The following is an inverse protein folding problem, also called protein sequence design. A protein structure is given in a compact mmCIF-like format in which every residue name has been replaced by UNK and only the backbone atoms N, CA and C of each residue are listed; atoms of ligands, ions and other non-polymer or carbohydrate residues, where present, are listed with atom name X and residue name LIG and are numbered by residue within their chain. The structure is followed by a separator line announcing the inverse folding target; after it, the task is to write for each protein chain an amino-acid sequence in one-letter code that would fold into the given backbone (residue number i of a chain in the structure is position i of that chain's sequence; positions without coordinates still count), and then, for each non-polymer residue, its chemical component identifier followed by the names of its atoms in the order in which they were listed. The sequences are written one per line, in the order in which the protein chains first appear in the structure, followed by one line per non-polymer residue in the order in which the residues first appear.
data_IF_130218103228
#
_entry.id   IF_130218103228
#
_cell.length_a   1.000
_cell.length_b   1.000
_cell.length_c   1.000
_cell.angle_alpha   90.00
_cell.angle_beta   90.00
_cell.angle_gamma   90.00
#
_symmetry.space_group_name_H-M   'P 1'
#
loop_
_entity.id
_entity.type
_entity.pdbx_description
1 polymer ?
#
# COMPACT_ATOMS: atom_id res chain seq x y z
N UNK A 1 -27.47 -0.46 12.54
CA UNK A 1 -26.31 -0.47 11.65
C UNK A 1 -26.68 -0.59 10.55
N UNK A 2 -26.50 0.43 9.43
CA UNK A 2 -27.68 -0.36 8.31
C UNK A 2 -26.85 -0.98 6.94
N UNK A 3 -27.32 -2.22 6.61
CA UNK A 3 -26.99 -2.73 5.74
C UNK A 3 -28.08 -2.94 4.68
N UNK A 4 -28.21 -2.13 3.21
CA UNK A 4 -29.39 -2.29 2.62
C UNK A 4 -28.92 -3.37 1.38
N UNK A 5 -29.83 -3.98 1.08
CA UNK A 5 -29.82 -5.16 -0.04
C UNK A 5 -30.85 -4.99 -0.79
N UNK A 6 -30.28 -4.98 -2.28
CA UNK A 6 -31.32 -5.40 -3.42
C UNK A 6 -32.51 -6.37 -2.86
N UNK A 7 -33.71 -6.36 -3.00
CA UNK A 7 -34.88 -7.52 -2.56
C UNK A 7 -35.38 -7.79 -3.82
N UNK A 8 -34.59 -7.43 -4.99
CA UNK A 8 -34.76 -7.82 -6.14
C UNK A 8 -34.42 -9.94 -6.54
N UNK A 9 -35.11 -10.46 -7.82
CA UNK A 9 -34.04 -11.32 -8.34
C UNK A 9 -34.29 -12.11 -7.39
N UNK A 10 -34.94 -12.63 -6.55
CA UNK A 10 -35.40 -13.49 -5.23
C UNK A 10 -34.03 -13.66 -4.35
N UNK A 11 -33.63 -12.30 -4.07
CA UNK A 11 -31.93 -11.90 -3.44
C UNK A 11 -32.58 -12.53 -2.04
N UNK A 12 -32.02 -13.20 -1.11
CA UNK A 12 -31.96 -13.74 0.16
C UNK A 12 -31.63 -12.49 1.25
N UNK A 13 -32.60 -12.15 1.75
CA UNK A 13 -31.78 -11.25 2.71
C UNK A 13 -31.37 -11.72 4.31
N UNK A 14 -30.23 -11.64 4.65
CA UNK A 14 -29.95 -12.28 6.03
C UNK A 14 -30.81 -11.53 7.05
N UNK A 15 -30.37 -12.59 8.07
CA UNK A 15 -31.20 -11.63 9.65
C UNK A 15 -30.21 -10.77 10.09
N UNK A 16 -30.75 -9.81 10.99
CA UNK A 16 -30.17 -9.00 11.54
C UNK A 16 -29.41 -9.54 12.47
N UNK A 17 -28.09 -8.79 12.79
CA UNK A 17 -26.93 -9.40 13.37
C UNK A 17 -27.01 -8.84 14.75
N UNK A 18 -27.20 -9.40 15.93
CA UNK A 18 -27.62 -8.39 16.67
C UNK A 18 -26.19 -7.71 17.39
N UNK A 19 -25.88 -6.34 17.78
CA UNK A 19 -24.81 -5.40 17.96
C UNK A 19 -23.62 -4.97 16.88
N UNK A 20 -24.11 -6.00 15.67
CA UNK A 20 -23.22 -6.00 14.44
C UNK A 20 -24.00 -5.21 13.18
N UNK A 21 -25.02 -5.68 12.84
CA UNK A 21 -26.36 -4.50 11.45
C UNK A 21 -27.53 -5.20 11.83
N UNK A 22 -28.02 -4.45 11.13
CA UNK A 22 -29.82 -4.17 11.13
C UNK A 22 -29.86 -4.69 9.49
N UNK A 23 -30.02 -5.68 9.04
CA UNK A 23 -30.32 -5.99 7.57
C UNK A 23 -31.69 -5.75 6.57
N UNK A 24 -31.48 -4.65 6.03
CA UNK A 24 -33.15 -4.19 5.27
C UNK A 24 -32.61 -4.38 3.84
N UNK A 25 -33.94 -5.33 3.30
CA UNK A 25 -34.10 -5.75 2.32
C UNK A 25 -34.89 -4.94 1.07
N UNK A 26 -34.47 -3.83 0.09
CA UNK A 26 -35.68 -3.24 -0.89
C UNK A 26 -36.08 -3.41 -1.51
N UNK A 27 -36.90 -4.20 -2.15
CA UNK A 27 -37.58 -4.40 -3.58
C UNK A 27 -37.61 -3.29 -4.52
N UNK A 28 -37.28 -3.19 -5.70
CA UNK A 28 -37.29 -2.46 -6.70
C UNK A 28 -35.64 -1.54 -6.58
N UNK A 29 -34.76 -1.96 -5.57
CA UNK A 29 -33.78 -1.13 -5.47
C UNK A 29 -32.76 -1.37 -6.29
N UNK A 30 -32.73 -2.65 -7.16
CA UNK A 30 -31.65 -2.57 -8.77
C UNK A 30 -32.01 -1.86 -9.68
N UNK A 31 -33.39 -1.28 -10.15
CA UNK A 31 -33.77 -0.40 -11.05
C UNK A 31 -33.94 0.85 -10.67
N UNK A 32 -34.19 1.36 -9.24
CA UNK A 32 -34.09 2.77 -8.96
C UNK A 32 -33.78 2.86 -7.65
N UNK A 33 -32.23 3.34 -7.74
CA UNK A 33 -32.07 3.71 -6.22
C UNK A 33 -32.08 4.85 -5.38
N UNK A 34 -33.57 5.47 -6.00
CA UNK A 34 -34.25 6.16 -4.81
C UNK A 34 -35.00 5.45 -3.75
N UNK A 35 -35.36 4.20 -4.52
CA UNK A 35 -35.91 3.34 -3.09
C UNK A 35 -35.14 3.59 -1.66
N UNK A 36 -34.19 3.58 -1.83
CA UNK A 36 -33.77 3.11 -0.58
C UNK A 36 -34.60 4.75 0.34
N UNK A 37 -34.87 6.12 -0.38
CA UNK A 37 -35.39 6.74 0.78
C UNK A 37 -36.80 6.80 0.68
N UNK A 38 -37.46 6.22 -0.46
CA UNK A 38 -39.09 5.78 -0.24
C UNK A 38 -38.93 4.61 1.39
N UNK A 39 -38.08 3.66 1.40
CA UNK A 39 -38.23 2.53 2.10
C UNK A 39 -37.69 3.14 3.75
N UNK A 40 -37.55 4.51 3.78
CA UNK A 40 -37.41 5.38 5.25
C UNK A 40 -35.88 5.09 5.76
N UNK A 41 -35.09 4.59 4.67
CA UNK A 41 -33.66 4.24 5.59
C UNK A 41 -32.66 5.84 5.22
N UNK A 42 -32.67 5.52 6.47
CA UNK A 42 -31.26 7.04 6.53
C UNK A 42 -30.04 6.77 7.23
N UNK A 43 -29.11 7.26 6.12
CA UNK A 43 -27.46 6.96 6.39
C UNK A 43 -26.80 5.47 6.48
N UNK A 44 -27.64 4.83 5.32
CA UNK A 44 -27.12 3.35 5.32
C UNK A 44 -25.41 3.41 5.13
N UNK A 45 -24.89 2.11 5.95
CA UNK A 45 -23.64 1.48 5.98
C UNK A 45 -23.07 0.46 5.07
N UNK A 46 -23.51 0.06 4.77
CA UNK A 46 -23.15 -0.38 3.14
C UNK A 46 -24.25 -1.31 2.34
N UNK A 47 -23.98 -0.74 1.08
CA UNK A 47 -24.75 -1.64 -0.23
C UNK A 47 -24.54 -2.71 -1.04
N UNK A 48 -25.36 -3.80 -1.14
CA UNK A 48 -25.37 -4.96 -1.68
C UNK A 48 -26.37 -4.88 -3.09
N UNK A 49 -25.94 -5.20 -4.56
CA UNK A 49 -27.24 -5.03 -5.24
C UNK A 49 -26.37 -6.09 -6.33
N UNK A 50 -27.33 -6.30 -7.18
CA UNK A 50 -27.21 -7.11 -8.47
C UNK A 50 -26.93 -6.00 -9.55
N UNK A 51 -26.04 -6.86 -10.61
CA UNK A 51 -24.67 -6.22 -11.04
C UNK A 51 -25.50 -5.72 -12.51
N UNK A 52 -25.45 -5.03 -13.38
CA UNK A 52 -25.96 -4.04 -14.64
C UNK A 52 -27.16 -3.79 -14.13
N UNK A 53 -27.78 -3.54 -13.28
CA UNK A 53 -29.43 -2.82 -13.48
C UNK A 53 -29.33 -1.44 -12.73
N UNK A 54 -28.15 -0.59 -12.64
CA UNK A 54 -28.00 0.45 -12.15
C UNK A 54 -27.02 1.26 -13.01
N UNK A 55 -26.88 2.83 -12.95
CA UNK A 55 -25.86 3.91 -12.93
C UNK A 55 -25.38 4.20 -11.26
N UNK A 56 -23.76 3.92 -11.03
CA UNK A 56 -23.18 4.05 -10.39
C UNK A 56 -23.29 5.50 -9.43
N UNK A 57 -23.57 6.54 -10.23
CA UNK A 57 -23.74 7.99 -10.20
C UNK A 57 -25.15 8.15 -9.67
N UNK A 58 -26.23 7.42 -10.56
CA UNK A 58 -27.85 7.53 -9.59
C UNK A 58 -27.60 6.67 -7.74
N UNK A 59 -27.07 5.62 -7.54
CA UNK A 59 -26.93 4.92 -6.61
C UNK A 59 -25.90 6.11 -5.50
N UNK A 60 -24.62 6.62 -5.77
CA UNK A 60 -24.08 7.53 -5.00
C UNK A 60 -25.08 9.12 -5.02
N UNK A 61 -25.56 9.65 -5.42
CA UNK A 61 -26.79 10.27 -6.02
C UNK A 61 -27.85 10.17 -4.36
N UNK A 62 -28.36 8.91 -4.65
CA UNK A 62 -29.70 8.48 -3.67
C UNK A 62 -28.96 8.39 -2.33
N UNK A 63 -27.92 7.83 -1.86
CA UNK A 63 -27.00 7.53 -0.63
C UNK A 63 -27.09 8.76 -0.16
N UNK A 64 -26.42 10.39 -0.87
CA UNK A 64 -26.30 11.49 -0.56
C UNK A 64 -27.84 12.02 0.09
N UNK A 65 -28.88 11.88 -0.85
CA UNK A 65 -30.21 12.17 -0.35
C UNK A 65 -30.50 11.49 1.26
N UNK A 66 -30.09 10.03 1.34
CA UNK A 66 -30.55 9.35 2.52
C UNK A 66 -29.22 10.00 3.80
N UNK A 67 -28.59 10.72 3.45
CA UNK A 67 -27.31 11.58 4.74
C UNK A 67 -26.29 10.55 4.43
N UNK A 68 -25.87 9.89 3.25
CA UNK A 68 -24.44 9.08 3.83
C UNK A 68 -23.63 9.71 2.68
N UNK A 69 -22.19 9.57 3.30
CA UNK A 69 -21.28 9.88 2.26
C UNK A 69 -21.23 8.53 1.01
N UNK A 70 -21.21 8.66 0.12
CA UNK A 70 -21.07 7.48 -0.97
C UNK A 70 -19.53 7.20 -1.03
N UNK A 71 -18.50 8.08 -0.71
CA UNK A 71 -17.67 7.41 -1.00
C UNK A 71 -16.87 6.76 0.03
N UNK A 72 -17.65 6.58 1.35
CA UNK A 72 -17.25 5.65 2.46
C UNK A 72 -17.76 4.97 2.35
N UNK A 73 -19.07 4.45 1.80
CA UNK A 73 -19.92 3.38 1.71
C UNK A 73 -20.07 2.40 1.16
N UNK A 74 -19.13 1.07 1.30
CA UNK A 74 -18.76 0.16 0.36
C UNK A 74 -20.23 -0.11 -0.75
N UNK A 75 -20.13 -0.15 -1.68
CA UNK A 75 -21.25 -0.57 -2.45
C UNK A 75 -20.83 -1.90 -3.73
N UNK A 76 -21.10 -2.99 -3.47
CA UNK A 76 -20.66 -4.18 -3.89
C UNK A 76 -22.06 -4.43 -4.88
N UNK A 77 -21.40 -5.18 -6.26
CA UNK A 77 -22.15 -5.46 -7.14
C UNK A 77 -22.55 -7.17 -7.25
N UNK A 78 -23.02 -7.79 -7.20
CA UNK A 78 -22.48 -9.17 -7.32
C UNK A 78 -23.57 -9.59 -8.65
N UNK A 79 -23.06 -10.29 -9.56
CA UNK A 79 -24.03 -10.75 -10.79
C UNK A 79 -24.84 -12.70 -10.54
N UNK A 80 -24.39 -12.87 -9.18
CA UNK A 80 -25.44 -14.13 -8.71
C UNK A 80 -25.36 -13.46 -7.10
N UNK A 81 -26.58 -14.15 -6.36
CA UNK A 81 -26.77 -13.62 -5.26
C UNK A 81 -26.35 -14.97 -4.50
N UNK A 82 -25.71 -14.59 -3.57
CA UNK A 82 -24.88 -16.18 -3.20
C UNK A 82 -25.98 -16.21 -1.64
N UNK A 83 -25.61 -17.12 -0.38
CA UNK A 83 -26.52 -17.96 0.59
C UNK A 83 -27.20 -16.48 1.24
N UNK A 84 -27.71 -16.87 1.90
CA UNK A 84 -28.26 -15.61 3.15
C UNK A 84 -26.96 -15.44 3.98
N UNK A 85 -26.09 -17.00 4.31
CA UNK A 85 -24.93 -17.09 5.16
C UNK A 85 -24.12 -15.95 4.49
N UNK A 86 -23.45 -16.32 3.18
CA UNK A 86 -22.08 -15.84 2.96
C UNK A 86 -22.82 -14.03 2.68
N UNK A 87 -23.74 -13.65 2.37
CA UNK A 87 -23.90 -12.02 2.68
C UNK A 87 -23.97 -12.01 3.92
N UNK A 88 -24.40 -12.62 4.42
CA UNK A 88 -24.23 -12.00 6.20
C UNK A 88 -22.56 -11.25 7.08
N UNK A 89 -22.03 -12.53 6.27
CA UNK A 89 -20.62 -12.65 6.22
C UNK A 89 -19.93 -11.19 5.74
N UNK A 90 -20.00 -11.44 4.48
CA UNK A 90 -20.11 -10.12 3.43
C UNK A 90 -20.24 -9.29 4.09
N UNK A 91 -21.91 -8.55 4.07
CA UNK A 91 -22.07 -7.91 5.28
C UNK A 91 -21.57 -6.98 6.28
N UNK A 92 -21.74 -7.95 7.43
CA UNK A 92 -20.38 -7.37 8.69
C UNK A 92 -19.24 -7.44 8.08
N UNK A 93 -18.71 -7.69 6.88
CA UNK A 93 -17.11 -6.89 6.84
C UNK A 93 -17.84 -5.79 5.94
N UNK A 94 -18.20 -5.43 5.10
CA UNK A 94 -18.61 -4.04 4.43
C UNK A 94 -18.91 -3.18 5.82
N UNK A 95 -19.79 -3.60 6.37
CA UNK A 95 -19.87 -2.64 7.96
C UNK A 95 -18.88 -2.34 8.09
N UNK A 96 -17.69 -3.49 8.74
CA UNK A 96 -16.64 -3.22 9.86
C UNK A 96 -15.75 -2.32 8.99
N UNK A 97 -15.66 -2.55 7.32
CA UNK A 97 -14.88 -1.35 7.19
C UNK A 97 -15.58 -0.57 6.56
N UNK A 98 -16.57 0.33 7.04
CA UNK A 98 -17.44 1.43 6.56
C UNK A 98 -16.92 2.35 8.36
N UNK A 99 -16.94 1.46 9.06
CA UNK A 99 -16.62 2.47 10.44
C UNK A 99 -15.31 2.44 10.54
N UNK A 100 -14.44 1.69 9.80
CA UNK A 100 -12.75 2.32 9.58
C UNK A 100 -12.54 2.69 8.29
N UNK A 101 -13.29 3.81 7.79
CA UNK A 101 -12.98 5.11 7.02
C UNK A 101 -12.86 6.43 7.37
N UNK A 102 -11.74 6.46 7.38
CA UNK A 102 -10.98 7.78 7.52
C UNK A 102 -12.12 9.03 7.54
N UNK A 103 -12.50 8.89 6.84
CA UNK A 103 -13.35 10.16 5.83
C UNK A 103 -12.74 10.58 4.67
N UNK A 104 -13.44 11.02 3.26
CA UNK A 104 -12.53 11.81 2.58
C UNK A 104 -13.08 13.18 2.34
N UNK A 105 -12.23 14.22 2.08
CA UNK A 105 -12.41 15.23 1.54
C UNK A 105 -12.66 15.92 0.10
N UNK A 106 -12.86 16.91 -0.16
CA UNK A 106 -12.95 16.96 -2.17
C UNK A 106 -11.80 16.72 -2.76
N UNK A 107 -10.79 16.66 -1.86
CA UNK A 107 -9.31 16.40 -2.58
C UNK A 107 -9.46 14.98 -2.59
N UNK A 108 -10.13 14.34 -2.08
CA UNK A 108 -10.27 12.83 -2.45
C UNK A 108 -11.36 12.22 -3.60
N UNK A 109 -11.74 13.26 -3.83
CA UNK A 109 -13.05 12.79 -5.34
C UNK A 109 -12.99 13.51 -6.49
N UNK A 110 -12.49 12.36 -7.25
CA UNK A 110 -11.84 12.46 -8.42
C UNK A 110 -13.61 12.31 -9.52
N UNK A 111 -14.13 12.99 -10.42
CA UNK A 111 -15.27 12.44 -10.90
C UNK A 111 -14.91 12.12 -11.91
N UNK A 112 -16.06 10.91 -12.37
CA UNK A 112 -15.97 9.83 -13.65
C UNK A 112 -16.98 10.44 -14.53
N UNK A 113 -17.08 10.19 -15.90
CA UNK A 113 -18.30 10.21 -16.79
C UNK A 113 -18.45 8.21 -17.33
N UNK A 114 -19.92 8.20 -17.09
CA UNK A 114 -19.70 7.35 -18.31
C UNK A 114 -19.22 6.66 -19.20
N UNK A 115 -18.65 5.92 -19.95
CA UNK A 115 -17.97 5.82 -21.65
C UNK A 115 -18.83 4.82 -22.45
N UNK A 116 -20.12 4.31 -22.15
CA UNK A 116 -20.83 4.00 -23.32
C UNK A 116 -22.10 3.80 -23.28
N UNK A 117 -22.99 4.96 -24.28
CA UNK A 117 -24.45 5.42 -24.39
C UNK A 117 -24.97 4.73 -25.23
N UNK A 118 -25.82 3.61 -25.06
CA UNK A 118 -26.52 2.87 -25.98
C UNK A 118 -27.60 3.85 -26.68
N UNK A 119 -28.12 3.47 -28.16
CA UNK A 119 -28.79 4.74 -28.77
C UNK A 119 -29.88 5.45 -28.02
N UNK A 120 -30.72 4.40 -26.71
CA UNK A 120 -31.80 4.29 -26.41
C UNK A 120 -31.55 5.29 -25.08
N UNK A 121 -30.21 5.04 -24.49
CA UNK A 121 -29.95 6.15 -22.85
C UNK A 121 -29.37 7.60 -22.77
N UNK A 122 -29.18 7.65 -24.09
CA UNK A 122 -29.23 9.00 -24.74
C UNK A 122 -29.90 10.10 -24.17
N UNK A 123 -31.57 10.56 -23.59
CA UNK A 123 -31.85 11.07 -23.38
C UNK A 123 -32.04 11.34 -21.35
N UNK A 124 -31.32 10.39 -20.76
CA UNK A 124 -31.20 10.01 -19.46
C UNK A 124 -30.23 11.02 -19.48
N UNK A 125 -30.24 12.31 -18.20
CA UNK A 125 -29.65 13.01 -17.71
C UNK A 125 -28.48 12.07 -16.76
N UNK A 126 -27.02 12.09 -17.38
CA UNK A 126 -25.78 11.33 -16.82
C UNK A 126 -25.60 12.21 -15.40
N UNK A 127 -25.60 11.46 -14.31
CA UNK A 127 -25.14 11.65 -13.42
C UNK A 127 -23.71 11.06 -13.19
N UNK A 128 -22.64 12.16 -12.99
CA UNK A 128 -21.36 11.93 -12.40
C UNK A 128 -21.21 11.19 -11.58
N UNK A 129 -20.15 9.81 -11.52
CA UNK A 129 -20.14 9.25 -10.21
C UNK A 129 -18.69 9.43 -10.36
N UNK A 130 -18.49 10.04 -8.96
CA UNK A 130 -17.54 9.70 -7.73
C UNK A 130 -16.52 9.30 -7.40
N UNK A 131 -15.32 8.98 -7.84
CA UNK A 131 -14.03 7.72 -7.40
C UNK A 131 -13.33 8.78 -6.74
N UNK A 132 -12.91 7.66 -5.98
CA UNK A 132 -11.53 7.81 -4.30
C UNK A 132 -10.58 7.79 -4.98
N UNK A 133 -9.74 9.24 -5.31
CA UNK A 133 -8.56 9.06 -5.83
C UNK A 133 -7.37 9.34 -4.60
N UNK A 134 -6.95 9.47 -5.03
CA UNK A 134 -5.36 9.81 -4.06
C UNK A 134 -5.15 10.92 -4.08
N UNK A 135 -4.88 11.45 -2.53
CA UNK A 135 -4.29 12.61 -2.07
C UNK A 135 -2.60 12.90 -1.93
N UNK A 136 -1.70 13.92 -2.06
CA UNK A 136 -0.60 14.25 -1.65
C UNK A 136 -0.53 15.25 -0.88
N UNK A 137 0.02 14.82 0.83
CA UNK A 137 0.47 15.70 1.68
C UNK A 137 2.14 16.57 1.12
N UNK A 138 2.17 17.16 1.02
CA UNK A 138 3.50 17.98 0.12
C UNK A 138 4.49 18.02 1.45
N UNK A 139 4.43 17.95 2.56
CA UNK A 139 4.82 18.48 3.66
C UNK A 139 5.60 16.97 4.75
N UNK A 140 5.15 15.93 3.95
CA UNK A 140 5.51 14.39 3.91
C UNK A 140 6.62 14.11 2.15
N UNK A 141 6.27 13.99 1.68
CA UNK A 141 6.68 14.31 0.27
C UNK A 141 8.57 14.15 0.42
N UNK A 142 9.11 13.17 -0.16
CA UNK A 142 10.49 13.27 -0.36
C UNK A 142 10.94 13.43 -1.35
N UNK A 143 10.04 14.37 -2.72
CA UNK A 143 10.11 14.72 -3.60
C UNK A 143 11.25 15.90 -4.00
N UNK A 144 11.26 16.46 -3.22
CA UNK A 144 12.07 17.85 -2.83
C UNK A 144 13.92 17.21 -2.64
N UNK A 145 14.07 16.05 -2.57
CA UNK A 145 15.36 15.04 -2.54
C UNK A 145 15.15 14.39 -3.29
N UNK A 146 14.80 14.12 -4.27
CA UNK A 146 14.75 13.27 -5.53
C UNK A 146 13.83 12.15 -5.27
N UNK A 147 13.34 11.75 -4.83
CA UNK A 147 12.04 10.68 -5.13
C UNK A 147 11.49 11.28 -6.51
N UNK A 148 11.07 9.85 -6.68
CA UNK A 148 10.92 9.85 -7.86
C UNK A 148 9.72 8.48 -8.26
N UNK A 149 9.60 7.48 -6.94
CA UNK A 149 8.96 6.56 -6.99
C UNK A 149 7.75 6.30 -7.68
N UNK A 150 6.65 7.12 -7.15
CA UNK A 150 5.45 7.14 -7.10
C UNK A 150 5.17 7.63 -8.95
N UNK A 151 5.95 8.78 -9.15
CA UNK A 151 5.84 9.04 -10.76
C UNK A 151 6.52 7.46 -11.71
N UNK A 152 7.31 6.76 -11.43
CA UNK A 152 8.27 5.66 -12.05
C UNK A 152 7.35 4.31 -11.71
N UNK A 153 6.25 4.15 -10.84
CA UNK A 153 5.15 3.65 -11.00
C UNK A 153 3.70 3.95 -11.08
N UNK A 154 3.78 5.12 -11.89
CA UNK A 154 1.99 5.59 -12.24
C UNK A 154 2.06 5.12 -14.24
N UNK A 155 1.02 3.70 -13.59
CA UNK A 155 0.50 3.26 -15.13
C UNK A 155 -0.35 4.14 -16.06
N UNK A 156 -0.98 5.25 -15.76
CA UNK A 156 -1.50 6.17 -16.83
C UNK A 156 -0.62 7.61 -16.76
N UNK A 157 1.01 7.40 -16.18
CA UNK A 157 1.44 8.82 -16.34
C UNK A 157 0.91 10.02 -15.88
N UNK A 158 -0.07 10.04 -15.02
CA UNK A 158 -0.58 11.05 -14.36
C UNK A 158 -0.10 12.45 -13.48
N UNK A 159 1.51 11.45 -12.68
CA UNK A 159 1.75 12.21 -11.72
C UNK A 159 3.59 13.29 -12.17
N UNK A 160 3.41 14.53 -11.89
CA UNK A 160 4.42 14.98 -12.03
C UNK A 160 5.40 15.57 -10.77
N UNK A 161 6.29 16.19 -11.20
CA UNK A 161 7.14 17.15 -10.10
C UNK A 161 7.01 18.15 -10.19
N UNK A 162 6.85 19.16 -9.17
CA UNK A 162 6.69 20.63 -9.42
C UNK A 162 6.58 21.39 -7.92
N UNK A 163 7.37 22.72 -7.68
CA UNK A 163 7.03 23.06 -6.47
C UNK A 163 8.03 22.21 -5.00
N UNK A 164 8.86 21.65 -5.54
CA UNK A 164 9.36 20.65 -4.53
C UNK A 164 8.32 19.22 -3.85
N UNK A 165 7.19 19.17 -4.75
CA UNK A 165 6.31 17.61 -4.33
C UNK A 165 6.01 17.22 -5.72
N UNK A 166 4.82 16.68 -5.75
CA UNK A 166 4.70 15.41 -6.59
C UNK A 166 3.04 15.90 -6.53
N UNK A 167 2.45 16.29 -7.66
CA UNK A 167 1.43 16.09 -8.05
C UNK A 167 0.61 16.01 -9.04
N UNK A 168 -0.73 15.59 -9.93
CA UNK A 168 -1.00 14.84 -10.58
C UNK A 168 -2.43 15.42 -11.53
N UNK A 169 -2.57 15.06 -12.80
CA UNK A 169 -3.38 15.34 -13.39
C UNK A 169 -4.98 14.73 -13.39
N UNK A 170 -5.51 15.16 -12.89
CA UNK A 170 -7.31 14.56 -12.33
C UNK A 170 -7.92 13.81 -13.65
N UNK A 171 -7.49 14.80 -14.69
CA UNK A 171 -7.96 13.89 -16.23
C UNK A 171 -7.23 12.62 -16.39
N UNK A 172 -6.28 12.74 -16.21
CA UNK A 172 -5.02 11.00 -16.58
C UNK A 172 -5.45 10.82 -15.43
N UNK A 173 -5.23 10.41 -14.22
CA UNK A 173 -4.88 9.75 -12.61
C UNK A 173 -6.42 8.77 -13.20
N UNK A 174 -6.18 7.65 -13.51
CA UNK A 174 -7.11 6.17 -12.95
C UNK A 174 -7.65 5.74 -11.43
N UNK A 175 -7.19 6.44 -10.91
CA UNK A 175 -7.73 6.07 -9.64
C UNK A 175 -6.88 5.01 -9.07
N UNK A 176 -5.99 4.11 -9.70
CA UNK A 176 -5.69 2.95 -9.28
C UNK A 176 -5.17 2.59 -7.55
N UNK A 177 -4.32 3.66 -7.35
CA UNK A 177 -4.00 3.74 -5.76
C UNK A 177 -2.39 3.02 -5.78
N UNK A 178 -2.12 2.77 -6.74
CA UNK A 178 -0.55 2.33 -6.86
C UNK A 178 0.63 3.32 -6.32
N UNK A 179 0.57 4.11 -5.91
CA UNK A 179 1.34 5.66 -5.84
C UNK A 179 1.13 5.02 -4.09
N UNK A 180 -0.02 4.80 -3.48
CA UNK A 180 -0.35 5.22 -2.18
C UNK A 180 0.26 4.16 -1.16
N UNK A 181 0.46 2.53 -2.23
CA UNK A 181 2.02 2.08 -1.55
C UNK A 181 3.19 2.02 -1.83
N UNK A 182 3.38 2.75 -2.68
CA UNK A 182 4.91 2.96 -3.55
C UNK A 182 5.39 3.79 -2.35
N UNK A 183 4.90 4.81 -2.20
CA UNK A 183 5.33 5.85 -1.49
C UNK A 183 6.01 5.61 -0.23
N UNK A 184 7.39 5.69 0.07
CA UNK A 184 8.00 5.31 1.69
C UNK A 184 7.58 5.97 2.48
N UNK A 185 7.29 7.31 2.37
CA UNK A 185 6.72 8.45 3.48
C UNK A 185 5.17 9.11 3.48
N UNK A 186 4.75 7.80 3.32
CA UNK A 186 3.56 7.77 3.03
C UNK A 186 2.63 9.40 2.90
N UNK A 187 2.89 9.74 2.43
CA UNK A 187 2.48 10.84 1.42
C UNK A 187 1.71 11.07 0.61
N UNK A 188 1.65 10.25 -0.06
CA UNK A 188 0.47 9.68 -0.80
C UNK A 188 -1.28 8.87 -0.15
N UNK A 189 -1.73 8.87 0.41
CA UNK A 189 -3.11 8.60 0.64
C UNK A 189 -4.32 8.16 -0.06
N UNK A 190 -5.24 7.25 0.16
CA UNK A 190 -6.27 7.18 -0.52
C UNK A 190 -7.37 6.15 0.59
N UNK A 191 -8.36 7.18 1.09
CA UNK A 191 -9.38 6.85 2.33
C UNK A 191 -10.36 5.33 1.78
N UNK A 192 -10.02 5.20 0.09
CA UNK A 192 -10.96 4.14 0.09
C UNK A 192 -10.42 2.72 0.62
N UNK A 193 -9.16 2.64 0.53
CA UNK A 193 -8.26 1.23 0.53
C UNK A 193 -7.29 1.69 1.29
N UNK A 194 -7.53 1.81 2.72
CA UNK A 194 -6.75 2.16 3.77
C UNK A 194 -6.52 0.78 4.28
N UNK A 195 -4.87 0.10 4.81
CA UNK A 195 -4.72 -0.90 5.77
C UNK A 195 -5.81 -1.48 7.03
N UNK A 196 -6.49 -0.27 7.25
CA UNK A 196 -6.54 -0.47 8.69
C UNK A 196 -8.66 -0.90 8.00
N UNK A 197 -9.07 -0.22 6.85
CA UNK A 197 -10.29 -0.69 6.04
C UNK A 197 -10.19 -2.34 5.91
N UNK A 198 -9.47 -2.80 5.35
CA UNK A 198 -8.84 -4.20 5.15
C UNK A 198 -8.56 -4.92 6.17
N UNK A 199 -8.44 -4.48 7.03
CA UNK A 199 -7.78 -5.64 8.14
C UNK A 199 -9.36 -5.34 8.78
N UNK A 200 -9.95 -4.68 9.01
CA UNK A 200 -11.60 -4.63 9.88
C UNK A 200 -12.38 -5.41 9.07
N UNK A 201 -12.42 -5.30 7.50
CA UNK A 201 -13.34 -6.28 6.67
C UNK A 201 -12.75 -7.56 6.92
N UNK A 202 -11.70 -7.80 6.88
CA UNK A 202 -10.73 -9.38 6.88
C UNK A 202 -11.31 -9.83 8.25
N UNK A 203 -10.82 -9.27 8.82
CA UNK A 203 -11.07 -9.55 10.60
C UNK A 203 -13.04 -10.08 10.49
N UNK A 204 -13.41 -9.07 10.27
CA UNK A 204 -15.05 -8.91 10.98
C UNK A 204 -15.70 -10.02 9.63
N UNK A 205 -15.37 -10.71 8.74
CA UNK A 205 -15.61 -11.80 8.08
C UNK A 205 -14.94 -13.43 8.50
N UNK A 206 -14.20 -13.20 9.14
CA UNK A 206 -13.10 -14.59 9.86
C UNK A 206 -13.93 -14.60 10.89
N UNK A 207 -14.17 -13.90 11.97
CA UNK A 207 -15.16 -13.80 12.54
C UNK A 207 -16.74 -14.54 13.19
N UNK A 208 -16.96 -14.60 11.78
CA UNK A 208 -18.30 -14.70 11.10
C UNK A 208 -18.38 -15.98 10.47
N UNK A 209 -17.33 -16.64 9.72
CA UNK A 209 -17.39 -17.55 8.99
C UNK A 209 -16.71 -18.79 9.71
N UNK A 210 -17.55 -20.12 9.03
CA UNK A 210 -16.66 -21.19 9.64
C UNK A 210 -15.36 -21.11 8.82
N UNK A 211 -14.32 -21.62 9.46
CA UNK A 211 -12.52 -22.15 9.03
C UNK A 211 -13.03 -23.15 8.02
N UNK A 212 -12.33 -23.55 7.08
CA UNK A 212 -11.55 -22.59 6.29
C UNK A 212 -11.80 -21.88 5.63
N UNK A 213 -11.31 -20.18 5.51
CA UNK A 213 -11.79 -19.10 5.02
C UNK A 213 -10.96 -18.40 4.11
N UNK A 214 -11.47 -18.27 2.69
CA UNK A 214 -10.62 -17.31 1.65
C UNK A 214 -10.67 -16.02 1.68
N UNK A 215 -10.25 -15.22 0.93
CA UNK A 215 -10.13 -14.11 0.61
C UNK A 215 -9.55 -14.06 -0.87
N UNK A 216 -10.09 -12.99 -1.58
CA UNK A 216 -10.12 -12.70 -2.96
C UNK A 216 -10.03 -11.47 -3.37
N UNK A 217 -8.91 -10.80 -3.28
CA UNK A 217 -8.55 -9.23 -3.94
C UNK A 217 -9.02 -8.92 -5.01
N UNK A 218 -9.97 -7.84 -5.50
CA UNK A 218 -10.17 -7.80 -6.75
C UNK A 218 -10.14 -6.09 -7.16
N UNK A 219 -10.16 -5.85 -8.01
CA UNK A 219 -10.00 -4.28 -8.30
C UNK A 219 -11.91 -3.37 -8.57
N UNK A 220 -11.86 -2.50 -8.32
CA UNK A 220 -13.16 -1.79 -8.39
C UNK A 220 -14.22 -1.90 -9.85
N UNK A 221 -12.89 -1.79 -11.05
CA UNK A 221 -13.48 -2.19 -12.45
C UNK A 221 -13.77 -3.69 -12.91
N UNK A 222 -13.39 -4.59 -11.73
CA UNK A 222 -13.36 -5.79 -12.13
C UNK A 222 -15.01 -6.59 -11.96
N UNK A 223 -15.84 -7.40 -12.08
CA UNK A 223 -16.86 -7.88 -12.00
C UNK A 223 -16.37 -9.07 -10.99
N UNK A 224 -16.49 -7.76 -9.41
CA UNK A 224 -16.60 -9.64 -9.05
C UNK A 224 -17.47 -10.51 -9.03
N UNK A 225 -17.25 -11.88 -8.23
CA UNK A 225 -18.27 -12.52 -7.99
C UNK A 225 -18.04 -13.12 -6.19
N UNK A 226 -19.25 -13.34 -5.59
CA UNK A 226 -19.06 -14.57 -4.10
C UNK A 226 -18.93 -15.79 -4.97
N UNK A 227 -17.96 -16.24 -3.90
CA UNK A 227 -17.40 -17.43 -4.49
C UNK A 227 -17.98 -18.46 -3.51
N UNK A 228 -18.37 -19.40 -4.11
CA UNK A 228 -18.80 -20.77 -2.57
C UNK A 228 -17.41 -21.20 -2.31
N UNK A 229 -17.68 -21.62 -1.03
CA UNK A 229 -16.68 -22.86 -0.28
C UNK A 229 -15.71 -21.74 0.14
N UNK A 230 -16.55 -21.12 1.29
CA UNK A 230 -15.38 -20.43 2.42
C UNK A 230 -14.66 -19.20 1.48
N UNK A 231 -15.08 -18.69 0.05
CA UNK A 231 -14.27 -17.66 -0.11
C UNK A 231 -14.83 -16.11 -0.61
N UNK A 232 -14.48 -15.14 0.01
CA UNK A 232 -15.23 -13.86 0.04
C UNK A 232 -14.09 -12.73 -0.73
N UNK A 233 -14.84 -11.87 -0.90
CA UNK A 233 -14.46 -10.93 -1.72
C UNK A 233 -14.30 -9.44 -1.10
N UNK A 234 -12.66 -8.67 -1.52
CA UNK A 234 -12.27 -7.41 -1.05
C UNK A 234 -11.79 -6.42 -2.04
N UNK A 235 -12.39 -5.49 -2.30
CA UNK A 235 -12.75 -4.78 -2.93
C UNK A 235 -11.52 -3.97 -2.98
N UNK A 236 -10.46 -3.50 -3.94
CA UNK A 236 -9.21 -2.30 -4.04
C UNK A 236 -9.10 -1.58 -4.95
N UNK A 237 -9.04 -0.30 -5.10
CA UNK A 237 -9.32 0.51 -6.67
C UNK A 237 -8.14 -0.14 -7.44
N UNK A 238 -7.09 -0.99 -7.05
CA UNK A 238 -7.08 -1.90 -8.57
C UNK A 238 -5.68 -2.87 -7.90
N UNK A 239 -5.69 -4.35 -7.95
CA UNK A 239 -4.61 -5.16 -7.90
C UNK A 239 -3.43 -5.06 -7.74
N UNK A 240 -3.33 -4.02 -8.75
CA UNK A 240 -1.63 -3.24 -9.16
C UNK A 240 -1.01 -2.56 -7.50
N UNK A 241 -1.70 -2.32 -7.03
CA UNK A 241 -1.45 -1.57 -5.48
C UNK A 241 -1.13 -2.44 -4.00
N UNK A 242 -1.83 -3.66 -4.40
CA UNK A 242 -1.50 -4.90 -3.47
C UNK A 242 0.02 -5.14 -3.32
N UNK A 243 0.88 -4.87 -1.88
CA UNK A 243 2.38 -5.15 -2.44
C UNK A 243 2.45 -6.57 -1.69
N UNK A 244 3.29 -7.37 -1.24
CA UNK A 244 3.85 -8.59 -0.49
C UNK A 244 3.19 -8.50 0.82
N UNK A 245 3.20 -7.64 1.35
CA UNK A 245 3.03 -7.42 2.77
C UNK A 245 1.23 -7.57 2.54
N UNK A 246 0.49 -6.69 1.78
CA UNK A 246 -0.54 -7.13 1.51
C UNK A 246 -1.35 -8.12 1.18
N UNK A 247 -0.61 -8.77 0.36
CA UNK A 247 -0.85 -10.45 0.12
C UNK A 247 -0.93 -11.15 1.17
N UNK A 248 -0.27 -10.97 2.04
CA UNK A 248 0.33 -11.88 3.05
C UNK A 248 0.12 -11.27 4.42
N UNK A 249 -0.68 -10.37 4.66
CA UNK A 249 -1.34 -10.07 6.04
C UNK A 249 -2.66 -10.47 6.16
N UNK A 250 -3.61 -10.86 5.22
CA UNK A 250 -4.45 -11.88 5.14
C UNK A 250 -4.26 -13.07 6.27
N UNK A 251 -3.25 -13.84 6.41
CA UNK A 251 -2.78 -15.09 7.01
C UNK A 251 -2.61 -14.70 8.30
N UNK A 252 -2.22 -13.64 8.70
CA UNK A 252 -2.20 -13.06 10.07
C UNK A 252 -3.94 -12.66 10.76
N UNK A 253 -4.47 -12.81 9.88
CA UNK A 253 -6.27 -12.50 10.62
C UNK A 253 -6.57 -14.16 10.54
N UNK A 254 -5.98 -15.07 10.09
CA UNK A 254 -6.54 -16.17 9.89
C UNK A 254 -7.16 -16.78 9.01
N UNK A 255 -6.76 -16.22 7.57
CA UNK A 255 -7.22 -16.37 6.59
C UNK A 255 -6.58 -17.40 5.90
N UNK A 256 -7.27 -18.62 5.57
CA UNK A 256 -6.79 -19.94 4.74
C UNK A 256 -6.04 -20.00 3.66
N UNK A 257 -6.23 -19.22 2.71
CA UNK A 257 -5.68 -18.91 1.42
C UNK A 257 -6.35 -17.26 0.54
N UNK A 258 -5.00 -17.06 0.31
CA UNK A 258 -5.05 -15.30 -0.31
C UNK A 258 -5.25 -15.30 -1.63
N UNK A 259 -5.99 -14.84 -2.73
CA UNK A 259 -5.93 -14.58 -4.17
C UNK A 259 -5.99 -13.44 -4.18
N UNK A 260 -5.57 -12.99 -6.01
CA UNK A 260 -5.71 -11.45 -6.47
C UNK A 260 -5.78 -11.95 -8.08
N UNK A 261 -6.57 -10.80 -8.93
CA UNK A 261 -6.31 -11.40 -10.14
C UNK A 261 -6.60 -9.37 -10.47
N UNK A 262 -6.31 -10.13 -12.21
CA UNK A 262 -6.22 -8.62 -13.31
C UNK A 262 -8.05 -8.29 -13.10
N UNK A 263 -8.52 -7.46 -13.63
CA UNK A 263 -9.58 -6.59 -13.48
C UNK A 263 -10.60 -7.15 -14.93
N UNK A 264 -10.33 -8.10 -16.05
CA UNK A 264 -10.73 -8.60 -16.43
C UNK A 264 -10.10 -10.00 -16.80
N UNK A 265 -11.04 -11.22 -17.48
CA UNK A 265 -10.03 -12.25 -18.02
C UNK A 265 -9.41 -12.53 -19.08
N UNK A 266 -9.18 -11.39 -19.79
CA UNK A 266 -8.38 -11.19 -20.74
C UNK A 266 -7.14 -10.60 -20.44
N UNK A 267 -6.84 -9.70 -18.95
CA UNK A 267 -5.50 -9.39 -18.27
C UNK A 267 -5.85 -7.85 -18.09
N UNK A 268 -5.34 -7.15 -17.53
CA UNK A 268 -5.26 -5.53 -16.90
C UNK A 268 -4.95 -4.64 -18.27
N UNK A 269 -6.02 -3.88 -18.20
CA UNK A 269 -5.98 -2.73 -19.17
C UNK A 269 -4.34 -1.86 -18.82
N UNK A 270 -4.15 -1.59 -17.39
CA UNK A 270 -3.18 -0.87 -17.33
C UNK A 270 -2.10 -1.17 -17.31
N UNK A 271 -1.82 -3.16 -17.80
CA UNK A 271 -0.35 -3.49 -17.89
C UNK A 271 0.33 -3.94 -16.65
N UNK A 272 -0.38 -4.18 -15.45
CA UNK A 272 0.00 -4.69 -14.14
C UNK A 272 -0.53 -6.17 -13.87
N UNK A 273 -0.47 -6.93 -15.09
CA UNK A 273 -0.71 -8.56 -15.35
C UNK A 273 1.29 -8.58 -14.31
N UNK A 274 1.52 -9.05 -14.79
CA UNK A 274 3.04 -9.03 -14.55
C UNK A 274 3.36 -8.34 -13.05
N UNK A 275 3.52 -6.98 -13.19
CA UNK A 275 3.52 -6.27 -11.48
C UNK A 275 2.70 -7.07 -10.22
N UNK A 276 1.28 -7.82 -10.77
CA UNK A 276 0.72 -8.78 -9.64
C UNK A 276 0.95 -10.41 -9.28
N UNK A 277 1.59 -10.88 -10.84
CA UNK A 277 1.96 -12.25 -10.76
C UNK A 277 3.42 -11.74 -9.71
N UNK A 278 4.18 -11.13 -10.18
CA UNK A 278 5.71 -11.49 -9.02
C UNK A 278 5.56 -11.28 -7.97
N UNK A 279 4.38 -10.10 -7.47
CA UNK A 279 4.60 -10.34 -6.29
C UNK A 279 3.50 -11.22 -5.75
N UNK A 280 2.57 -11.59 -6.27
CA UNK A 280 1.87 -13.24 -5.51
C UNK A 280 3.59 -14.43 -5.62
N UNK A 281 3.85 -14.56 -6.59
CA UNK A 281 5.17 -15.43 -6.61
C UNK A 281 6.09 -15.24 -5.62
N UNK A 282 6.70 -13.70 -5.09
CA UNK A 282 7.23 -13.45 -3.94
C UNK A 282 6.44 -13.88 -2.61
N UNK A 283 5.22 -13.35 -2.67
CA UNK A 283 4.22 -13.39 -1.58
C UNK A 283 4.07 -15.43 -1.16
N UNK A 284 4.33 -16.34 -2.06
CA UNK A 284 4.05 -17.75 -2.48
C UNK A 284 5.11 -17.91 -1.99
N UNK A 285 6.55 -17.52 -2.26
CA UNK A 285 7.81 -18.06 -2.32
C UNK A 285 8.58 -17.84 -0.67
N UNK A 286 7.98 -16.68 0.15
CA UNK A 286 7.97 -16.57 1.66
C UNK A 286 6.94 -17.33 2.29
N UNK A 287 5.90 -17.66 1.81
CA UNK A 287 4.86 -19.03 2.36
C UNK A 287 5.37 -20.23 2.42
N UNK A 288 6.77 -20.42 1.71
CA UNK A 288 7.15 -22.19 1.20
C UNK A 288 8.17 -21.93 2.38
N UNK A 289 9.28 -20.61 2.62
CA UNK A 289 10.14 -20.77 3.37
C UNK A 289 9.87 -20.59 4.57
N UNK A 290 9.12 -20.14 5.27
CA UNK A 290 8.04 -20.54 6.42
C UNK A 290 7.55 -21.09 6.64
N UNK A 291 7.12 -22.20 5.91
CA UNK A 291 6.91 -23.87 6.36
C UNK A 291 5.36 -23.13 5.77
N UNK A 292 4.60 -22.66 5.51
CA UNK A 292 3.18 -22.36 5.70
C UNK A 292 2.39 -22.85 4.53
N UNK A 293 3.21 -23.53 3.55
CA UNK A 293 2.57 -23.73 2.43
C UNK A 293 2.45 -22.58 1.26
N UNK A 294 3.52 -23.07 -0.33
CA UNK A 294 3.18 -21.97 -1.28
C UNK A 294 1.63 -21.56 -1.36
N UNK A 295 0.79 -22.68 -1.19
CA UNK A 295 -0.99 -22.71 -1.74
C UNK A 295 -1.25 -21.75 -1.03
N UNK A 296 -1.05 -20.96 -0.05
CA UNK A 296 -1.48 -19.70 0.70
C UNK A 296 -1.60 -18.30 -0.14
N UNK A 297 -0.93 -18.31 -0.95
CA UNK A 297 -1.21 -16.95 -2.06
C UNK A 297 -0.93 -17.12 -3.53
N UNK A 298 -2.08 -16.96 -3.63
CA UNK A 298 -2.49 -17.50 -5.67
C UNK A 298 -2.54 -16.42 -6.38
N UNK A 299 -2.24 -16.26 -7.45
CA UNK A 299 -2.42 -15.16 -8.50
C UNK A 299 -4.07 -16.16 -8.82
N UNK A 300 -4.84 -15.53 -8.95
CA UNK A 300 -6.52 -15.91 -9.71
C UNK A 300 -6.65 -16.23 -10.77
N UNK A 301 -6.02 -17.37 -11.37
CA UNK A 301 -6.47 -18.04 -12.77
C UNK A 301 -8.01 -18.26 -13.07
N UNK A 302 -8.57 -18.00 -14.73
CA UNK A 302 -9.45 -18.62 -14.86
C UNK A 302 -10.67 -18.76 -14.15
N UNK A 303 -10.59 -18.03 -13.06
CA UNK A 303 -12.21 -18.68 -12.00
C UNK A 303 -11.92 -19.80 -10.84
N UNK A 304 -10.18 -20.56 -11.15
CA UNK A 304 -10.13 -21.22 -10.21
C UNK A 304 -8.96 -20.92 -8.90
N UNK A 305 -9.98 -21.28 -7.74
CA UNK A 305 -9.03 -20.51 -6.60
C UNK A 305 -8.68 -21.79 -6.02
N UNK A 306 -7.60 -21.78 -4.72
CA UNK A 306 -7.05 -22.96 -4.35
C UNK A 306 -7.93 -23.06 -2.95
N UNK A 307 -7.70 -24.76 -2.24
CA UNK A 307 -9.01 -24.66 -1.54
C UNK A 307 -7.75 -23.85 0.28
N UNK A 308 -9.09 -23.00 1.09
CA UNK A 308 -8.21 -22.71 1.76
C UNK A 308 -8.02 -23.73 2.57
N UNK A 309 -6.80 -23.45 3.50
CA UNK A 309 -6.25 -24.64 4.13
C UNK A 309 -6.48 -24.00 5.83
N UNK A 310 -6.77 -24.53 6.55
CA UNK A 310 -7.38 -23.96 7.85
C UNK A 310 -6.21 -22.96 8.87
N UNK A 311 -7.15 -22.17 9.31
CA UNK A 311 -6.40 -20.97 10.24
C UNK A 311 -5.46 -20.82 10.79
N UNK A 312 -4.40 -19.81 10.32
CA UNK A 312 -3.00 -19.31 10.83
C UNK A 312 -3.82 -19.01 12.28
N UNK A 313 -2.66 -19.32 13.67
CA UNK A 313 -3.27 -18.31 14.69
C UNK A 313 -3.07 -17.08 14.80
N UNK A 314 -4.00 -16.51 14.98
CA UNK A 314 -4.27 -14.87 14.36
C UNK A 314 -3.11 -13.89 15.30
N UNK A 315 -2.48 -12.86 14.39
CA UNK A 315 -1.72 -11.82 15.45
C UNK A 315 -2.60 -10.52 14.81
N UNK A 316 -1.99 -9.36 15.76
CA UNK A 316 -2.51 -8.38 15.44
C UNK A 316 -1.73 -7.66 14.40
N UNK A 317 -2.44 -7.28 13.29
CA UNK A 317 -1.76 -6.51 12.42
C UNK A 317 -1.90 -4.74 12.21
N UNK A 318 -1.25 -4.13 12.89
CA UNK A 318 -0.67 -3.00 13.24
C UNK A 318 -0.41 -2.36 11.75
N UNK A 319 0.44 -2.75 10.75
CA UNK A 319 0.35 -2.44 9.47
C UNK A 319 0.47 -3.54 8.51
N UNK A 320 0.35 -2.78 7.41
CA UNK A 320 0.22 -3.79 5.90
C UNK A 320 1.97 -3.48 5.10
N UNK A 321 2.78 -2.99 5.81
CA UNK A 321 4.25 -3.35 5.31
C UNK A 321 4.68 -4.05 4.74
N UNK A 322 5.53 -4.25 3.60
CA UNK A 322 6.02 -5.65 3.42
C UNK A 322 7.15 -6.68 4.78
N UNK A 323 8.00 -5.34 4.92
CA UNK A 323 9.04 -5.97 6.35
C UNK A 323 7.84 -6.78 7.58
N UNK A 324 6.95 -5.72 8.01
CA UNK A 324 6.63 -5.65 8.88
C UNK A 324 5.31 -7.45 8.83
N UNK A 325 4.88 -7.27 8.08
CA UNK A 325 4.26 -8.42 7.79
C UNK A 325 5.23 -9.67 7.50
N UNK A 326 6.17 -9.23 6.81
CA UNK A 326 7.25 -10.81 6.77
C UNK A 326 7.29 -10.92 8.24
N UNK A 327 8.03 -9.91 9.56
CA UNK A 327 8.36 -10.52 10.43
C UNK A 327 7.42 -10.88 11.53
N UNK A 328 5.75 -10.34 11.65
CA UNK A 328 4.71 -10.99 12.11
C UNK A 328 4.67 -12.33 11.34
N UNK A 329 5.10 -12.79 10.52
CA UNK A 329 4.78 -13.73 10.13
C UNK A 329 5.61 -15.02 10.60
N UNK A 330 7.07 -14.29 10.24
CA UNK A 330 7.90 -15.12 10.72
C UNK A 330 8.14 -15.56 12.41
N UNK A 331 7.81 -14.67 13.21
CA UNK A 331 7.48 -14.86 14.80
C UNK A 331 6.24 -15.70 14.43
N UNK A 332 5.14 -15.84 14.53
CA UNK A 332 4.14 -16.61 14.41
C UNK A 332 4.58 -18.09 14.02
N UNK A 333 5.48 -18.42 12.79
CA UNK A 333 5.77 -19.14 12.50
C UNK A 333 7.23 -19.60 13.53
N UNK A 334 7.64 -19.24 13.81
CA UNK A 334 8.95 -19.44 15.05
C UNK A 334 10.01 -19.52 14.59
N UNK A 335 9.98 -19.30 12.82
CA UNK A 335 11.13 -18.92 11.82
C UNK A 335 12.63 -18.22 12.03
N UNK A 336 13.45 -18.17 12.07
CA UNK A 336 14.70 -17.65 12.78
C UNK A 336 15.94 -17.96 11.47
N UNK A 337 16.75 -16.97 10.86
CA UNK A 337 17.75 -16.91 9.96
C UNK A 337 17.11 -17.08 8.41
N UNK A 338 16.02 -16.65 8.45
CA UNK A 338 14.81 -16.48 7.02
C UNK A 338 15.56 -15.46 6.20
N UNK A 339 16.23 -15.86 4.88
CA UNK A 339 16.35 -14.55 4.00
C UNK A 339 16.26 -14.87 2.92
N UNK A 340 15.37 -14.63 2.18
CA UNK A 340 14.80 -14.13 0.78
C UNK A 340 14.83 -13.04 -0.04
N UNK A 341 15.13 -13.26 -1.03
CA UNK A 341 15.17 -12.23 -2.63
C UNK A 341 13.75 -11.49 -2.13
N UNK A 342 14.13 -10.05 -2.50
CA UNK A 342 12.72 -8.94 -2.56
C UNK A 342 12.85 -8.48 -4.31
N UNK A 343 12.59 -9.04 -5.06
CA UNK A 343 12.44 -9.19 -6.31
C UNK A 343 11.10 -7.66 -6.70
N UNK A 344 10.24 -7.99 -5.87
CA UNK A 344 9.16 -7.65 -6.43
C UNK A 344 8.41 -6.66 -4.75
N UNK A 345 9.01 -7.23 -3.52
CA UNK A 345 8.31 -6.91 -2.81
C UNK A 345 9.58 -5.37 -2.15
N UNK A 346 8.86 -4.69 -0.97
CA UNK A 346 9.86 -3.48 -0.48
C UNK A 346 10.40 -3.68 0.68
N UNK A 347 11.70 -4.42 0.52
CA UNK A 347 12.72 -4.58 1.52
C UNK A 347 14.31 -4.28 1.19
N UNK A 348 15.16 -4.01 1.80
CA UNK A 348 16.77 -4.21 1.39
C UNK A 348 17.51 -3.84 2.71
N UNK A 349 18.66 -4.49 2.58
CA UNK A 349 19.95 -4.29 3.49
C UNK A 349 20.90 -3.43 3.33
N UNK A 350 21.40 -2.57 3.83
CA UNK A 350 22.50 -1.38 3.47
C UNK A 350 23.53 -1.85 4.07
N UNK A 351 24.92 -1.98 3.48
CA UNK A 351 25.88 -1.86 3.86
C UNK A 351 26.68 -0.94 3.24
N UNK A 352 27.64 0.03 4.17
CA UNK A 352 28.42 0.97 4.22
C UNK A 352 30.07 0.26 4.29
N UNK A 353 30.96 0.41 3.23
CA UNK A 353 32.46 -0.48 3.60
C UNK A 353 33.30 0.81 3.72
N UNK A 354 34.27 -0.25 4.80
CA UNK A 354 34.95 1.08 5.84
C UNK A 354 35.77 1.85 4.95
N UNK A 355 36.86 1.00 3.71
CA UNK A 355 37.82 1.15 3.07
C UNK A 355 37.53 1.93 2.11
N UNK A 356 36.13 2.63 1.90
CA UNK A 356 35.99 3.33 0.24
C UNK A 356 35.01 4.73 0.98
N UNK A 357 33.79 4.35 1.94
CA UNK A 357 32.88 4.98 2.77
C UNK A 357 33.42 6.73 2.74
N UNK A 358 33.09 7.53 2.49
CA UNK A 358 34.03 8.79 3.08
C UNK A 358 33.12 9.70 4.13
N UNK A 359 31.82 8.94 4.50
CA UNK A 359 31.03 9.87 5.75
C UNK A 359 30.61 10.85 5.09
N UNK A 360 30.70 11.35 3.75
CA UNK A 360 29.61 12.36 3.08
C UNK A 360 28.20 12.41 3.24
N UNK A 361 28.09 11.53 4.06
CA UNK A 361 26.29 11.86 4.44
C UNK A 361 25.01 11.84 3.37
N UNK A 362 25.79 12.09 2.34
CA UNK A 362 24.35 12.07 0.85
C UNK A 362 23.92 10.76 0.90
N UNK A 363 23.94 9.56 1.57
CA UNK A 363 23.03 8.69 1.05
C UNK A 363 22.09 8.84 2.52
N UNK A 364 22.44 9.61 3.30
CA UNK A 364 21.28 9.73 4.56
C UNK A 364 20.62 11.12 4.17
N UNK A 365 20.60 11.91 3.04
CA UNK A 365 20.20 12.91 2.86
C UNK A 365 19.18 12.36 1.53
N UNK A 366 19.05 11.88 1.20
CA UNK A 366 18.47 10.96 0.13
C UNK A 366 17.43 10.01 0.43
N UNK A 367 17.67 9.21 1.66
CA UNK A 367 16.88 8.29 2.05
C UNK A 367 15.36 8.30 2.89
N UNK A 368 14.80 8.31 1.85
CA UNK A 368 13.08 8.86 2.04
C UNK A 368 12.40 8.35 3.20
N UNK A 369 12.39 6.91 3.26
CA UNK A 369 12.00 6.36 4.55
C UNK A 369 12.35 6.94 5.56
N UNK A 370 14.06 7.31 5.80
CA UNK A 370 14.84 7.78 6.98
C UNK A 370 15.30 6.10 7.25
N UNK A 371 15.33 5.05 6.63
CA UNK A 371 16.21 4.21 6.95
C UNK A 371 18.11 4.38 7.35
N UNK A 372 18.28 5.21 6.41
CA UNK A 372 19.50 5.79 6.99
C UNK A 372 19.25 7.03 7.73
N UNK A 373 20.37 7.37 8.58
CA UNK A 373 20.58 8.25 8.99
C UNK A 373 21.96 9.00 9.96
N UNK A 374 22.42 10.12 9.98
CA UNK A 374 23.50 10.92 10.17
C UNK A 374 23.13 11.13 11.98
N UNK A 375 24.45 10.78 13.04
CA UNK A 375 24.20 11.52 14.10
C UNK A 375 25.78 12.19 14.17
N UNK A 376 25.46 13.48 14.92
CA UNK A 376 26.90 13.93 14.99
C UNK A 376 27.26 14.28 16.29
N UNK A 377 27.86 14.23 17.20
CA UNK A 377 28.55 14.04 18.80
C UNK A 377 29.71 14.82 18.39
N UNK A 378 30.45 15.61 19.62
CA UNK A 378 31.62 15.68 19.37
C UNK A 378 32.97 15.42 19.26
N UNK A 379 33.14 15.68 18.09
CA UNK A 379 34.17 15.10 17.19
C UNK A 379 34.59 14.01 16.44
N UNK A 380 33.41 13.60 16.72
CA UNK A 380 32.66 12.17 15.51
C UNK A 380 31.55 11.89 14.45
N UNK A 381 30.99 11.25 14.06
CA UNK A 381 30.23 10.74 13.23
C UNK A 381 29.41 9.49 12.72
N UNK A 382 28.50 9.45 12.89
CA UNK A 382 28.00 7.93 12.91
C UNK A 382 27.09 8.14 12.14
N UNK A 383 26.57 6.72 11.01
CA UNK A 383 25.64 6.40 10.26
C UNK A 383 24.70 5.24 11.12
N UNK A 384 23.57 5.74 10.81
CA UNK A 384 23.05 4.40 11.42
C UNK A 384 22.17 3.97 10.37
N UNK A 385 21.43 2.76 10.17
CA UNK A 385 20.63 2.33 9.53
C UNK A 385 19.78 1.47 10.00
N UNK A 386 18.49 1.15 9.67
CA UNK A 386 17.17 0.58 10.62
C UNK A 386 16.29 -0.46 8.91
N UNK A 387 16.86 -1.27 9.17
CA UNK A 387 16.19 -2.61 7.59
C UNK A 387 14.81 -2.20 7.61
N UNK A 388 13.99 -2.24 9.17
CA UNK A 388 12.45 -2.26 8.85
C UNK A 388 12.01 -1.07 8.38
N UNK A 389 12.68 0.05 8.05
CA UNK A 389 12.19 1.51 7.07
C UNK A 389 12.84 1.33 5.68
N UNK A 390 13.73 0.25 5.43
CA UNK A 390 13.96 0.40 4.07
C UNK A 390 12.98 -0.34 3.22
N UNK A 391 13.31 0.32 1.88
CA UNK A 391 11.98 -0.15 0.73
C UNK A 391 12.56 -0.73 -0.32
N UNK A 392 14.24 -0.86 -0.37
CA UNK A 392 14.97 -1.22 -1.36
C UNK A 392 15.33 -0.17 -2.48
N UNK A 393 14.60 0.87 -2.45
CA UNK A 393 14.45 1.89 -3.34
C UNK A 393 16.01 2.11 -4.15
N UNK A 394 17.05 1.84 -3.75
CA UNK A 394 18.27 2.54 -4.45
C UNK A 394 18.95 3.71 -4.82
N UNK A 395 18.06 4.61 -3.84
CA UNK A 395 18.56 6.23 -3.92
C UNK A 395 19.56 6.33 -3.08
N UNK A 396 20.24 5.91 -1.95
CA UNK A 396 21.51 5.55 -1.58
C UNK A 396 22.99 5.51 -2.25
N UNK A 397 22.67 4.31 -3.39
CA UNK A 397 23.01 3.58 -4.50
C UNK A 397 23.56 4.71 -5.50
N UNK A 398 22.50 4.97 -6.04
CA UNK A 398 22.52 6.61 -7.00
C UNK A 398 23.03 7.71 -6.99
N UNK A 399 23.42 8.19 -5.68
CA UNK A 399 23.85 9.61 -5.03
C UNK A 399 24.94 9.21 -4.70
N UNK A 400 26.07 8.07 -4.48
CA UNK A 400 26.98 8.16 -3.35
C UNK A 400 27.98 8.39 -4.44
N UNK A 401 28.94 9.05 -3.74
CA UNK A 401 29.98 9.62 -4.67
C UNK A 401 31.01 8.56 -5.30
N UNK A 402 31.61 7.70 -3.96
CA UNK A 402 32.56 6.63 -3.97
C UNK A 402 31.47 5.08 -4.45
N UNK A 403 30.20 5.09 -5.47
CA UNK A 403 29.88 3.88 -5.70
C UNK A 403 30.73 3.02 -6.39
N UNK A 404 31.34 3.50 -7.09
CA UNK A 404 32.43 2.76 -7.89
C UNK A 404 33.47 2.13 -7.35
N UNK A 405 33.84 2.83 -6.56
CA UNK A 405 34.84 1.67 -5.05
C UNK A 405 34.13 1.26 -4.27
N UNK A 406 32.90 0.62 -4.35
CA UNK A 406 31.91 0.17 -3.63
C UNK A 406 31.87 0.70 -2.04
N UNK A 407 32.00 1.35 -1.98
CA UNK A 407 31.32 2.75 -0.46
C UNK A 407 30.18 2.03 0.06
N UNK A 408 29.12 1.45 -0.44
CA UNK A 408 28.31 1.45 -0.46
C UNK A 408 27.02 0.07 -1.10
N UNK A 409 26.58 -1.31 -0.47
CA UNK A 409 25.54 -2.14 -1.19
C UNK A 409 24.38 -1.99 -0.52
N UNK A 410 23.83 -2.43 -1.57
CA UNK A 410 21.88 -2.46 -1.58
C UNK A 410 22.13 -4.28 -1.63
N UNK A 411 21.73 -4.96 -0.60
CA UNK A 411 20.46 -6.29 -1.01
C UNK A 411 19.01 -6.11 -0.81
N UNK A 412 18.56 -7.00 -1.85
CA UNK A 412 17.27 -6.54 -1.73
C UNK A 412 16.77 -8.06 -1.62
N UNK A 413 16.25 -7.93 0.12
CA UNK A 413 16.05 -8.88 0.55
C UNK A 413 15.17 -9.03 1.81
N UNK A 414 14.26 -10.25 2.16
CA UNK A 414 13.91 -9.89 3.23
C UNK A 414 14.70 -10.75 4.54
N UNK A 415 15.14 -10.21 5.41
CA UNK A 415 15.94 -10.87 6.05
C UNK A 415 15.69 -10.81 7.79
N UNK A 416 15.47 -11.87 8.29
CA UNK A 416 14.43 -11.97 9.93
C UNK A 416 15.57 -11.65 10.78
N UNK A 417 16.40 -11.32 10.70
CA UNK A 417 17.77 -11.77 11.39
C UNK A 417 18.21 -10.33 11.61
N UNK A 418 18.69 -9.40 9.74
CA UNK A 418 18.63 -7.95 10.03
C UNK A 418 17.78 -6.93 10.64
N UNK A 419 16.13 -7.85 9.99
CA UNK A 419 15.07 -7.00 10.26
C UNK A 419 14.60 -6.72 12.25
N UNK A 420 15.29 -7.86 12.91
CA UNK A 420 15.59 -7.70 14.05
C UNK A 420 16.16 -6.70 15.12
N UNK A 421 17.40 -6.60 14.65
CA UNK A 421 18.22 -5.20 15.16
C UNK A 421 18.13 -4.37 15.47
N UNK A 422 17.04 -3.80 14.06
CA UNK A 422 16.69 -2.42 14.56
C UNK A 422 17.48 -0.97 13.91
N UNK A 423 17.34 0.02 14.52
CA UNK A 423 18.44 0.98 14.27
C UNK A 423 20.13 0.89 14.61
N UNK A 424 20.50 0.77 13.82
CA UNK A 424 22.00 0.15 14.37
C UNK A 424 23.01 1.04 13.81
N UNK A 425 24.38 0.85 14.62
CA UNK A 425 25.76 2.06 13.46
C UNK A 425 26.02 1.35 12.03
N UNK A 426 26.28 1.99 11.59
CA UNK A 426 26.33 1.10 10.45
C UNK A 426 27.91 1.47 9.68
N UNK A 427 28.20 2.42 10.17
CA UNK A 427 29.41 3.52 9.76
C UNK A 427 29.43 4.43 10.91
N UNK A 428 31.05 4.76 11.07
CA UNK A 428 31.71 5.32 12.67
C UNK A 428 32.85 6.00 11.91
N UNK A 429 33.07 7.05 12.04
CA UNK A 429 34.62 8.11 11.87
C UNK A 429 34.74 9.25 12.75
N UNK A 430 35.66 9.72 12.55
CA UNK A 430 36.38 11.57 13.21
C UNK A 430 35.77 12.36 12.09
N UNK A 431 35.63 13.10 12.71
CA UNK A 431 35.31 14.97 12.31
C UNK A 431 36.36 16.02 12.94
N UNK A 432 37.42 16.22 11.38
CA UNK A 432 38.15 16.92 12.08
C UNK A 432 37.55 18.46 12.45
N UNK A 433 38.35 18.90 13.29
CA UNK A 433 37.80 20.07 14.21
C UNK A 433 38.53 21.38 13.69
N UNK A 434 38.11 22.71 13.92
CA UNK A 434 38.66 23.82 13.85
C UNK A 434 39.60 24.22 14.87
N UNK A 435 40.91 24.72 14.64
CA UNK A 435 42.29 24.63 15.80
C UNK A 435 41.77 26.03 16.01
N UNK A 436 40.93 26.83 15.65
CA UNK A 436 40.56 28.32 16.14
C UNK A 436 39.42 28.47 17.04
N UNK A 437 38.43 28.14 16.67
CA UNK A 437 37.01 27.64 17.70
C UNK A 437 36.57 26.39 18.07
N UNK A 438 37.10 25.23 17.32
CA UNK A 438 37.10 24.11 17.84
C UNK A 438 35.70 23.45 17.16
N UNK A 439 34.83 24.24 16.53
CA UNK A 439 33.93 23.92 15.51
C UNK A 439 33.98 22.44 14.22
N UNK A 440 33.07 21.83 14.05
CA UNK A 440 33.35 20.52 13.12
C UNK A 440 33.51 21.22 11.87
N UNK A 441 34.37 20.66 11.19
CA UNK A 441 34.65 21.06 9.53
C UNK A 441 34.01 20.21 8.71
N UNK A 442 34.63 18.93 8.73
CA UNK A 442 33.91 17.86 7.85
C UNK A 442 34.81 16.34 8.56
N UNK A 443 34.16 14.94 7.90
CA UNK A 443 34.40 14.07 8.21
C UNK A 443 35.52 13.65 7.62
N UNK A 444 36.75 12.99 8.49
CA UNK A 444 38.34 13.40 8.24
C UNK A 444 38.73 12.64 6.43
N UNK A 445 37.98 10.99 6.57
CA UNK A 445 37.63 10.17 5.71
C UNK A 445 37.15 11.23 4.02
N UNK A 446 36.43 11.98 4.11
CA UNK A 446 35.86 13.13 3.15
C UNK A 446 37.51 13.71 3.06
N UNK A 447 38.09 14.23 4.11
CA UNK A 447 38.80 15.56 3.82
C UNK A 447 39.84 14.58 3.13
N UNK A 448 40.10 13.40 3.29
CA UNK A 448 41.28 12.83 3.22
C UNK A 448 41.25 12.02 1.63
N UNK A 449 39.97 11.85 1.18
CA UNK A 449 39.31 11.42 -0.38
C UNK A 449 39.20 12.84 -1.17
N UNK A 450 38.89 13.99 -0.45
CA UNK A 450 39.49 15.27 -1.61
C UNK A 450 40.70 15.92 -1.42
N UNK A 451 41.83 15.46 -0.65
CA UNK A 451 43.30 15.42 -0.37
C UNK A 451 43.71 14.36 -1.86
N UNK A 452 43.21 13.20 -1.77
CA UNK A 452 43.86 12.61 -3.16
C UNK A 452 43.18 12.97 -4.44
N UNK A 453 42.21 13.56 -4.39
CA UNK A 453 41.51 14.06 -5.55
C UNK A 453 42.56 14.98 -6.28
N UNK A 454 42.84 15.97 -5.39
CA UNK A 454 43.54 17.46 -5.67
C UNK A 454 45.41 16.72 -5.72
N UNK A 455 45.59 17.40 -6.99
CA UNK A 455 47.28 17.32 -6.68
C UNK A 455 48.01 18.06 -5.67
N UNK A 456 49.46 17.77 -5.77
CA UNK A 456 50.05 18.26 -5.01
C UNK A 456 50.27 19.71 -4.92
N UNK A 457 49.92 20.65 -5.85
CA UNK A 457 49.70 21.78 -6.18
C UNK A 457 48.74 22.67 -5.90
N UNK A 458 48.05 22.18 -4.85
CA UNK A 458 47.25 22.72 -4.15
C UNK A 458 47.00 22.10 -2.85
N UNK A 459 48.47 21.24 -2.17
CA UNK A 459 48.45 21.42 -1.12
C UNK A 459 48.57 22.60 -0.03
N UNK A 460 48.77 23.92 -0.16
CA UNK A 460 48.38 24.90 0.62
C UNK A 460 47.24 25.32 0.91
N UNK A 461 45.99 24.89 -0.20
CA UNK A 461 44.75 25.38 0.13
C UNK A 461 44.17 24.08 1.06
N UNK A 462 44.63 22.90 0.52
CA UNK A 462 43.87 21.34 1.40
C UNK A 462 44.22 21.63 2.71
N UNK A 463 45.60 21.97 3.04
CA UNK A 463 46.01 22.61 4.86
C UNK A 463 44.68 23.33 5.43
N UNK A 464 44.72 24.65 4.58
CA UNK A 464 44.32 25.31 5.22
C UNK A 464 42.10 25.01 5.27
N UNK A 465 42.10 24.23 4.59
CA UNK A 465 40.25 23.94 4.51
C UNK A 465 40.07 22.72 5.61
N UNK A 466 41.12 21.89 6.09
CA UNK A 466 41.75 20.61 6.55
C UNK A 466 41.56 20.96 8.27
N UNK A 467 42.35 22.22 8.69
CA UNK A 467 42.34 23.26 9.87
C UNK A 467 41.45 23.97 10.74
N UNK A 468 41.08 24.56 9.17
CA UNK A 468 39.96 25.86 9.59
C UNK A 468 38.76 25.75 8.86
N UNK A 469 37.70 26.00 9.81
CA UNK A 469 36.09 25.86 9.42
C UNK A 469 36.06 27.14 8.28
N UNK A 470 34.91 27.35 7.42
CA UNK A 470 35.00 28.68 6.79
C UNK A 470 34.75 29.52 7.54
N UNK A 471 34.48 30.19 8.97
CA UNK A 471 34.52 31.43 9.46
C UNK A 471 35.71 31.67 9.85
N UNK A 472 36.93 30.87 9.91
CA UNK A 472 37.83 31.19 10.86
C UNK A 472 39.11 31.04 9.77
N UNK A 473 38.82 30.56 8.82
CA UNK A 473 39.66 31.30 7.29
C UNK A 473 39.78 32.47 7.09
#
# INVERSE_FOLDING_TARGET
MTLVLCADHDTPVPPSVDGVYDAVGIKGLCSDPTAINKAGVTNPEALILHMGEYDLGFVQSALRKAGADPLGVPIITLPDMPTETELAIAGGGLIARRRAFPGAGPEHAKLVWPELISRRKLFALKVPQYVVAPSIESSLCAAAHGCRLCIDSCPSGALTYGDGAISYSVDTCVACGICTTTCPTEATTNPSATPRQIVAQIAAMVAQAEDPIGVRFHCRDAQPRMFGDSWYSVEVPCTGMLTVGWLLAPLLLGVGAVSAGPCMGSGCALGNDDRLKDRCSEAAGICTELGIGADRVRLAQQGQLPIPVGKIPAEAVGTMRDTDVFMALTTMTSSSAVSIGASAGFAGIVTLHEESCTLCEQCTTVCPPNALKVNRSDGSIEITFDPGLCVGCSMCIATCPEIEKGALTLDRRFDSDALTVGRHVVRTGSTATCEKCGDPIAPSAMLGRIQSMLGPEHAGTLDLISRRCISCR
#
